data_IF_007597484751
#
_entry.id   IF_007597484751
#
_cell.length_a   1.000
_cell.length_b   1.000
_cell.length_c   1.000
_cell.angle_alpha   90.00
_cell.angle_beta   90.00
_cell.angle_gamma   90.00
#
_symmetry.space_group_name_H-M   'P 1'
#
loop_
_entity.id
_entity.type
_entity.pdbx_description
1 polymer ?
#
# COMPACT_ATOMS: atom_id res chain seq x y z
N UNK A 1 -50.73 -22.55 94.24
CA UNK A 1 -49.07 -22.56 93.99
C UNK A 1 -48.94 -21.94 92.66
N UNK A 2 -47.63 -21.73 92.56
CA UNK A 2 -46.79 -21.31 91.00
C UNK A 2 -46.61 -22.39 90.12
N UNK A 3 -47.32 -22.49 89.20
CA UNK A 3 -47.00 -23.77 88.12
C UNK A 3 -45.38 -23.46 88.05
N UNK A 4 -44.07 -24.25 88.32
CA UNK A 4 -43.33 -23.62 88.46
C UNK A 4 -42.57 -24.50 86.99
N UNK A 5 -43.19 -25.47 86.28
CA UNK A 5 -42.06 -25.90 84.81
C UNK A 5 -43.80 -26.76 84.71
N UNK A 6 -43.82 -27.00 83.44
CA UNK A 6 -44.75 -27.09 82.21
C UNK A 6 -43.81 -28.32 81.60
N UNK A 7 -44.75 -29.54 81.75
CA UNK A 7 -44.30 -30.83 81.08
C UNK A 7 -44.50 -31.21 79.92
N UNK A 8 -43.91 -31.64 78.99
CA UNK A 8 -43.94 -31.70 77.42
C UNK A 8 -45.83 -32.01 77.27
N UNK A 9 -46.46 -33.01 78.03
CA UNK A 9 -47.79 -33.03 77.96
C UNK A 9 -48.61 -32.38 78.68
N UNK A 10 -48.17 -31.15 79.55
CA UNK A 10 -48.95 -29.82 80.30
C UNK A 10 -49.49 -28.74 79.21
N UNK A 11 -48.95 -28.84 77.81
CA UNK A 11 -50.03 -27.89 76.62
C UNK A 11 -50.56 -28.96 76.13
N UNK A 12 -51.76 -28.61 76.05
CA UNK A 12 -52.46 -29.40 74.54
C UNK A 12 -52.38 -28.27 73.30
N UNK A 13 -52.21 -29.26 72.78
CA UNK A 13 -52.43 -28.67 70.75
C UNK A 13 -53.29 -27.44 71.06
N UNK A 14 -52.37 -26.69 70.40
CA UNK A 14 -53.11 -25.49 69.96
C UNK A 14 -53.62 -24.23 71.46
N UNK A 15 -53.18 -24.93 72.38
CA UNK A 15 -53.32 -24.01 73.71
C UNK A 15 -52.73 -22.88 73.89
N UNK A 16 -51.43 -22.64 72.94
CA UNK A 16 -50.66 -21.11 72.92
C UNK A 16 -51.00 -21.14 71.58
N UNK A 17 -52.05 -20.06 71.59
CA UNK A 17 -52.24 -18.99 70.40
C UNK A 17 -51.57 -17.93 70.35
N UNK A 18 -51.57 -17.51 68.90
CA UNK A 18 -50.80 -16.21 68.59
C UNK A 18 -51.33 -14.95 69.61
N UNK A 19 -52.11 -14.97 70.09
CA UNK A 19 -52.73 -14.24 71.28
C UNK A 19 -52.48 -14.03 72.54
N UNK A 20 -51.95 -15.20 72.37
CA UNK A 20 -51.40 -15.08 73.91
C UNK A 20 -49.90 -15.18 74.14
N UNK A 21 -48.67 -14.91 73.33
CA UNK A 21 -48.02 -14.56 72.74
C UNK A 21 -47.55 -13.05 72.50
N UNK A 22 -47.43 -12.29 73.68
CA UNK A 22 -47.03 -10.73 73.49
C UNK A 22 -46.22 -10.10 72.02
N UNK A 23 -46.21 -9.64 71.22
CA UNK A 23 -45.51 -8.75 70.60
C UNK A 23 -43.66 -8.85 71.48
N UNK A 24 -42.81 -9.18 70.28
CA UNK A 24 -41.64 -9.29 71.21
C UNK A 24 -41.22 -10.27 72.30
N UNK A 25 -42.35 -11.15 72.47
CA UNK A 25 -42.49 -11.94 73.49
C UNK A 25 -41.40 -13.23 73.02
N UNK A 26 -41.32 -13.29 71.84
CA UNK A 26 -39.68 -14.28 71.78
C UNK A 26 -38.72 -13.62 70.93
N UNK A 27 -37.92 -13.61 71.58
CA UNK A 27 -36.59 -12.86 71.42
C UNK A 27 -35.10 -14.21 71.26
N UNK A 28 -34.38 -13.89 71.13
CA UNK A 28 -33.10 -14.21 70.73
C UNK A 28 -32.86 -15.49 71.86
N UNK A 29 -33.60 -15.17 72.91
CA UNK A 29 -32.43 -16.13 74.17
C UNK A 29 -33.85 -17.70 74.31
N UNK A 30 -35.17 -17.06 73.60
CA UNK A 30 -36.63 -17.99 73.45
C UNK A 30 -36.36 -18.85 71.83
N UNK A 31 -35.27 -18.38 71.22
CA UNK A 31 -35.05 -19.18 70.03
C UNK A 31 -33.76 -19.62 70.07
N UNK A 32 -33.45 -20.88 70.83
CA UNK A 32 -32.24 -21.39 70.85
C UNK A 32 -31.01 -21.64 69.42
N UNK A 33 -29.95 -21.75 69.81
CA UNK A 33 -28.96 -21.63 68.00
C UNK A 33 -29.43 -23.11 67.49
N UNK A 34 -29.37 -22.77 66.15
CA UNK A 34 -29.75 -23.80 65.48
C UNK A 34 -31.56 -23.90 65.55
N UNK A 35 -32.39 -23.34 66.32
CA UNK A 35 -33.92 -23.89 66.56
C UNK A 35 -34.57 -23.40 65.10
N UNK A 36 -34.04 -22.69 64.52
CA UNK A 36 -34.83 -22.31 62.88
C UNK A 36 -33.72 -23.35 62.05
N UNK A 37 -33.87 -24.34 61.91
CA UNK A 37 -33.43 -25.28 60.66
C UNK A 37 -33.83 -24.93 59.40
N UNK A 38 -32.95 -25.28 58.65
CA UNK A 38 -33.54 -25.31 57.17
C UNK A 38 -34.67 -25.53 56.96
N UNK A 39 -35.49 -27.09 57.65
CA UNK A 39 -36.00 -27.43 57.15
C UNK A 39 -37.35 -26.33 57.60
N UNK A 40 -37.09 -25.43 58.47
CA UNK A 40 -38.48 -24.37 59.52
C UNK A 40 -37.87 -22.96 58.62
N UNK A 41 -37.27 -23.30 57.67
CA UNK A 41 -36.81 -21.81 56.52
C UNK A 41 -36.83 -22.47 54.77
N UNK A 42 -38.34 -22.67 54.79
CA UNK A 42 -38.68 -23.70 53.87
C UNK A 42 -37.82 -23.45 52.54
N UNK A 43 -36.84 -24.29 52.18
CA UNK A 43 -35.46 -24.03 51.37
C UNK A 43 -36.38 -24.36 50.20
N UNK A 44 -35.81 -24.19 49.06
CA UNK A 44 -35.92 -24.43 47.62
C UNK A 44 -36.77 -26.18 47.23
N UNK A 45 -37.96 -25.66 47.07
CA UNK A 45 -38.65 -26.91 47.06
C UNK A 45 -38.76 -27.41 45.35
N UNK A 46 -37.57 -27.37 45.01
CA UNK A 46 -36.73 -27.10 43.31
C UNK A 46 -37.75 -26.30 42.51
N UNK A 47 -38.90 -25.08 42.76
CA UNK A 47 -39.01 -24.25 42.47
C UNK A 47 -38.35 -22.68 42.47
N UNK A 48 -37.54 -23.05 43.62
CA UNK A 48 -36.76 -21.72 44.15
C UNK A 48 -35.21 -22.24 44.76
N UNK A 49 -34.61 -23.05 44.06
CA UNK A 49 -33.15 -23.61 44.36
C UNK A 49 -32.51 -22.33 43.59
N UNK A 50 -31.52 -21.99 44.55
CA UNK A 50 -30.61 -20.87 43.89
C UNK A 50 -31.45 -19.31 43.40
N UNK A 51 -32.68 -19.14 44.61
CA UNK A 51 -33.09 -18.13 45.11
C UNK A 51 -32.38 -17.63 46.43
N UNK A 52 -31.96 -16.29 46.73
CA UNK A 52 -31.38 -15.21 47.48
C UNK A 52 -33.13 -15.14 48.30
N UNK A 53 -33.21 -14.87 49.71
CA UNK A 53 -34.32 -13.96 50.26
C UNK A 53 -33.53 -12.55 50.16
N UNK A 54 -33.86 -11.11 49.77
CA UNK A 54 -33.76 -10.17 49.84
C UNK A 54 -34.41 -9.46 50.46
N UNK A 55 -33.83 -8.21 50.77
CA UNK A 55 -34.63 -7.02 51.22
C UNK A 55 -35.18 -6.20 50.21
N UNK A 56 -36.58 -6.06 50.23
CA UNK A 56 -37.59 -5.83 49.30
C UNK A 56 -37.57 -3.77 49.76
N UNK A 57 -36.76 -3.09 50.32
CA UNK A 57 -36.98 -1.60 50.69
C UNK A 57 -37.90 -1.63 51.72
N UNK A 58 -38.50 -2.27 52.58
CA UNK A 58 -39.48 -1.70 53.38
C UNK A 58 -40.80 -2.41 53.18
N UNK A 59 -40.88 -3.35 52.23
CA UNK A 59 -41.82 -4.37 51.84
C UNK A 59 -41.31 -5.79 52.55
N UNK A 60 -42.34 -6.73 52.58
CA UNK A 60 -41.69 -8.48 52.89
C UNK A 60 -40.44 -8.96 51.93
N UNK A 61 -39.85 -9.36 52.63
CA UNK A 61 -38.95 -9.91 52.27
C UNK A 61 -39.23 -11.08 51.08
N UNK A 62 -38.59 -11.09 49.79
CA UNK A 62 -39.41 -12.11 48.96
C UNK A 62 -38.05 -12.93 48.03
N UNK A 63 -37.88 -14.47 47.94
CA UNK A 63 -37.13 -14.92 47.30
C UNK A 63 -37.51 -14.78 45.94
N UNK A 64 -35.88 -14.16 45.41
CA UNK A 64 -35.96 -14.10 43.49
C UNK A 64 -34.57 -14.40 43.34
N UNK A 65 -34.85 -15.02 42.09
CA UNK A 65 -33.53 -15.48 41.57
C UNK A 65 -32.76 -14.32 41.01
N UNK A 66 -31.62 -14.56 41.34
CA UNK A 66 -30.31 -13.95 40.73
C UNK A 66 -30.13 -14.14 39.31
N UNK A 67 -30.60 -13.39 38.61
CA UNK A 67 -29.99 -13.88 37.14
C UNK A 67 -28.52 -13.43 36.74
N UNK A 68 -27.40 -14.49 37.21
CA UNK A 68 -25.90 -14.42 36.61
C UNK A 68 -25.90 -13.93 35.16
N UNK A 69 -24.93 -13.04 34.90
CA UNK A 69 -24.80 -12.98 33.10
C UNK A 69 -24.56 -14.05 32.51
N UNK A 70 -25.39 -14.68 31.84
CA UNK A 70 -25.00 -15.52 30.53
C UNK A 70 -24.31 -14.79 29.59
N UNK A 71 -22.69 -15.60 29.42
CA UNK A 71 -21.90 -15.45 28.24
C UNK A 71 -22.43 -16.41 27.62
N UNK A 72 -23.02 -16.08 26.20
CA UNK A 72 -23.55 -17.14 25.27
C UNK A 72 -21.96 -17.51 24.14
N UNK A 73 -22.18 -18.61 24.31
CA UNK A 73 -21.42 -19.10 23.24
C UNK A 73 -19.87 -18.97 24.07
N UNK A 74 -19.24 -19.05 25.13
CA UNK A 74 -18.19 -19.33 26.30
C UNK A 74 -17.18 -19.90 25.58
N UNK A 75 -15.92 -19.23 25.86
CA UNK A 75 -14.69 -20.19 25.16
C UNK A 75 -13.37 -19.26 25.40
N UNK A 76 -12.50 -19.64 25.62
CA UNK A 76 -11.33 -19.11 25.66
C UNK A 76 -11.17 -17.99 24.59
N UNK A 77 -10.57 -16.57 24.85
CA UNK A 77 -9.65 -15.89 23.67
C UNK A 77 -10.83 -15.11 23.37
N UNK A 78 -12.15 -14.91 23.73
CA UNK A 78 -13.45 -14.27 22.95
C UNK A 78 -12.95 -12.44 23.63
N UNK A 79 -13.81 -12.10 22.36
CA UNK A 79 -14.24 -10.41 22.64
C UNK A 79 -15.41 -10.70 23.81
N UNK A 80 -15.87 -10.22 24.43
CA UNK A 80 -17.04 -9.98 25.56
C UNK A 80 -18.16 -8.92 24.78
N UNK A 81 -19.16 -8.52 23.94
CA UNK A 81 -19.56 -7.92 24.02
C UNK A 81 -20.99 -8.03 24.60
N UNK A 82 -21.71 -6.52 24.58
CA UNK A 82 -22.96 -6.37 25.25
C UNK A 82 -24.40 -6.87 24.22
N UNK A 83 -25.04 -7.83 25.01
CA UNK A 83 -26.59 -8.67 24.19
C UNK A 83 -27.41 -7.29 24.36
N UNK A 84 -28.50 -7.62 23.33
CA UNK A 84 -29.44 -6.66 23.45
C UNK A 84 -30.50 -7.23 24.20
N UNK A 85 -30.25 -8.26 25.06
CA UNK A 85 -31.21 -9.22 25.62
C UNK A 85 -30.55 -8.31 27.08
N UNK A 86 -31.80 -8.28 28.19
CA UNK A 86 -31.48 -8.14 29.89
C UNK A 86 -30.46 -9.66 29.99
N UNK A 87 -29.64 -9.38 30.58
CA UNK A 87 -28.63 -10.20 31.92
C UNK A 87 -27.73 -11.43 30.23
N UNK A 88 -27.74 -10.84 29.48
CA UNK A 88 -26.89 -11.73 28.73
C UNK A 88 -26.00 -10.40 28.24
N UNK A 89 -24.66 -11.68 27.89
CA UNK A 89 -23.51 -11.17 26.94
C UNK A 89 -23.44 -12.19 25.81
N UNK A 90 -22.43 -11.59 24.83
CA UNK A 90 -21.78 -12.28 23.76
C UNK A 90 -20.46 -12.35 23.34
N UNK A 91 -20.10 -13.65 23.32
CA UNK A 91 -18.99 -13.88 23.12
C UNK A 91 -18.71 -14.08 21.44
N UNK A 92 -18.48 -12.90 20.89
CA UNK A 92 -17.65 -13.13 19.56
C UNK A 92 -17.06 -13.90 18.85
N UNK A 93 -17.12 -14.80 18.17
CA UNK A 93 -16.69 -15.72 17.61
C UNK A 93 -15.73 -15.59 16.79
N UNK A 94 -15.72 -14.64 15.87
CA UNK A 94 -15.32 -14.51 15.01
C UNK A 94 -13.97 -13.35 15.07
N UNK A 95 -14.09 -12.25 16.59
CA UNK A 95 -13.01 -11.23 16.81
C UNK A 95 -12.49 -12.00 18.30
N UNK A 96 -11.03 -12.26 18.04
CA UNK A 96 -10.67 -12.99 18.99
C UNK A 96 -8.81 -12.44 19.74
N UNK A 97 -8.34 -12.84 20.86
CA UNK A 97 -7.57 -12.84 21.15
C UNK A 97 -6.97 -14.08 21.35
N UNK A 98 -5.77 -14.34 21.26
CA UNK A 98 -5.28 -15.90 21.20
C UNK A 98 -4.05 -16.30 22.18
N UNK A 99 -3.50 -14.62 22.31
CA UNK A 99 -2.03 -14.97 22.90
C UNK A 99 -0.93 -14.55 22.08
N UNK A 100 -1.10 -14.90 20.46
CA UNK A 100 -0.06 -15.15 19.69
C UNK A 100 -0.72 -13.94 18.57
N UNK A 101 -1.65 -13.57 18.47
CA UNK A 101 -2.09 -12.29 17.92
C UNK A 101 -2.81 -11.20 18.64
N UNK A 102 -2.86 -10.18 18.98
CA UNK A 102 -3.83 -9.28 19.65
C UNK A 102 -4.98 -8.92 18.93
N UNK A 103 -5.29 -9.21 17.85
CA UNK A 103 -6.22 -9.15 17.03
C UNK A 103 -6.33 -10.16 16.04
N UNK A 104 -7.16 -11.41 15.91
CA UNK A 104 -7.73 -12.44 14.74
C UNK A 104 -9.00 -11.99 14.35
N UNK A 105 -9.43 -11.85 13.14
CA UNK A 105 -10.63 -11.97 12.52
C UNK A 105 -10.64 -13.23 11.22
N UNK A 106 -11.42 -14.10 12.03
CA UNK A 106 -11.53 -15.18 11.24
C UNK A 106 -12.49 -15.76 10.53
N UNK A 107 -12.77 -16.49 9.97
CA UNK A 107 -14.35 -17.27 9.34
C UNK A 107 -13.87 -18.02 7.81
N UNK A 108 -15.64 -18.50 7.70
CA UNK A 108 -15.40 -18.84 6.09
C UNK A 108 -16.04 -17.76 5.07
N UNK A 109 -15.60 -18.18 4.11
CA UNK A 109 -15.47 -17.08 2.99
C UNK A 109 -15.28 -15.37 3.35
N UNK A 110 -15.50 -14.37 2.87
CA UNK A 110 -14.57 -13.24 3.06
C UNK A 110 -14.76 -12.50 4.47
N UNK A 111 -14.01 -12.23 4.93
CA UNK A 111 -13.63 -11.71 6.20
C UNK A 111 -13.01 -10.72 5.46
N UNK A 112 -13.71 -9.08 6.53
CA UNK A 112 -13.40 -7.83 6.17
C UNK A 112 -13.14 -6.70 7.42
N UNK A 113 -12.11 -6.18 6.97
CA UNK A 113 -11.53 -5.07 8.21
C UNK A 113 -12.40 -3.51 7.39
N UNK A 114 -13.35 -2.97 7.87
CA UNK A 114 -13.68 -1.54 6.96
C UNK A 114 -12.92 -0.50 8.21
N UNK A 115 -11.67 0.25 7.38
CA UNK A 115 -11.42 1.68 7.78
C UNK A 115 -11.88 2.76 7.05
N UNK A 116 -12.77 3.60 7.58
CA UNK A 116 -13.46 4.53 7.37
C UNK A 116 -13.86 5.83 7.85
N UNK A 117 -13.61 7.02 6.99
CA UNK A 117 -14.30 8.19 7.46
C UNK A 117 -15.94 8.52 7.32
N UNK A 118 -16.72 8.90 7.60
CA UNK A 118 -17.91 9.30 7.37
C UNK A 118 -18.28 11.13 6.90
N UNK A 119 -16.98 11.78 7.33
CA UNK A 119 -17.06 13.30 7.20
C UNK A 119 -16.14 13.21 5.47
N UNK A 120 -15.69 11.89 4.92
CA UNK A 120 -14.82 12.34 3.83
C UNK A 120 -13.41 12.24 4.12
N UNK A 121 -13.16 12.40 5.34
CA UNK A 121 -11.42 11.97 5.69
C UNK A 121 -10.98 11.48 5.29
N UNK A 122 -9.67 11.03 5.85
CA UNK A 122 -8.88 10.16 5.42
C UNK A 122 -9.20 9.16 6.37
N UNK A 123 -8.57 7.62 5.74
CA UNK A 123 -9.05 6.18 6.58
C UNK A 123 -7.73 5.36 6.25
N UNK A 124 -6.81 5.35 7.70
CA UNK A 124 -5.90 4.75 7.70
C UNK A 124 -5.34 3.36 8.29
N UNK A 125 -4.81 2.70 7.50
CA UNK A 125 -3.79 1.40 8.33
C UNK A 125 -2.41 1.96 9.12
N UNK A 126 -2.37 2.21 9.98
CA UNK A 126 -0.94 2.62 10.45
C UNK A 126 0.01 1.69 10.88
N UNK A 127 1.12 1.65 10.40
CA UNK A 127 2.38 0.99 11.14
C UNK A 127 3.25 1.67 11.55
N UNK A 128 3.25 1.06 12.80
CA UNK A 128 4.33 2.17 13.32
C UNK A 128 5.39 1.14 14.46
N UNK A 129 6.43 0.91 13.51
CA UNK A 129 7.02 0.03 14.69
C UNK A 129 8.86 0.47 14.45
N UNK A 130 9.44 1.70 13.49
CA UNK A 130 10.70 2.25 13.80
C UNK A 130 11.04 3.41 14.67
N UNK A 131 11.97 2.95 15.50
CA UNK A 131 12.38 4.21 16.51
C UNK A 131 12.11 3.71 17.68
N UNK A 132 10.33 3.59 18.13
CA UNK A 132 9.89 3.37 19.61
C UNK A 132 8.50 2.47 19.05
N UNK A 133 7.77 3.11 17.88
CA UNK A 133 6.65 2.32 17.86
C UNK A 133 4.98 2.94 18.72
N UNK A 134 5.49 4.10 18.99
CA UNK A 134 4.82 5.01 19.84
C UNK A 134 3.10 6.10 19.42
N UNK A 135 3.40 6.06 18.40
CA UNK A 135 2.31 6.74 17.45
C UNK A 135 2.84 8.33 16.98
N UNK A 136 3.81 8.39 17.45
CA UNK A 136 4.16 10.29 17.54
C UNK A 136 5.15 10.27 16.31
N UNK A 137 5.83 11.61 16.37
CA UNK A 137 7.32 11.34 15.42
C UNK A 137 7.07 11.70 13.82
N UNK A 138 5.82 10.86 13.04
CA UNK A 138 5.67 10.80 12.04
C UNK A 138 6.89 9.94 11.26
N UNK A 139 7.04 9.04 11.86
CA UNK A 139 8.25 7.50 11.49
C UNK A 139 7.26 6.17 11.01
N UNK A 140 6.15 6.28 10.82
CA UNK A 140 5.20 5.14 10.31
C UNK A 140 5.07 5.29 9.53
N UNK A 141 5.15 3.81 8.93
CA UNK A 141 3.74 3.55 7.23
C UNK A 141 2.30 3.36 7.36
N UNK A 142 2.06 3.47 6.05
CA UNK A 142 0.66 3.94 5.94
C UNK A 142 0.07 2.83 4.77
N UNK A 143 -1.01 2.46 4.72
CA UNK A 143 -1.42 2.32 3.79
C UNK A 143 -3.17 3.14 3.97
N UNK A 144 -3.56 3.94 3.11
CA UNK A 144 -4.34 4.82 3.60
C UNK A 144 -5.57 4.99 2.07
N UNK A 145 -6.49 5.73 2.04
CA UNK A 145 -7.71 6.38 1.56
C UNK A 145 -7.18 7.28 1.31
N UNK A 146 -7.40 8.17 0.60
CA UNK A 146 -7.54 10.00 0.81
C UNK A 146 -8.73 10.52 0.42
N UNK A 147 -9.01 11.98 0.73
CA UNK A 147 -10.01 12.51 0.41
C UNK A 147 -10.09 12.51 -1.28
N UNK A 148 -9.54 12.39 -1.86
CA UNK A 148 -9.12 12.66 -3.15
C UNK A 148 -9.25 11.19 -3.61
N UNK A 149 -9.92 10.10 -2.94
CA UNK A 149 -10.24 8.87 -3.94
C UNK A 149 -8.83 8.12 -3.98
N UNK A 150 -7.56 8.02 -3.60
CA UNK A 150 -6.34 8.01 -4.13
C UNK A 150 -6.14 6.58 -2.82
N UNK A 151 -5.70 5.45 -3.25
CA UNK A 151 -4.94 4.52 -2.23
C UNK A 151 -3.74 4.86 -2.12
N UNK A 152 -3.01 5.22 -1.50
CA UNK A 152 -1.62 5.38 -1.08
C UNK A 152 -1.15 4.46 -0.18
N UNK A 153 -0.27 3.66 -0.38
CA UNK A 153 0.74 3.25 0.39
C UNK A 153 2.07 4.47 0.78
N UNK A 154 2.45 4.79 1.94
CA UNK A 154 3.27 5.93 2.05
C UNK A 154 4.00 5.30 2.92
N UNK A 155 5.76 4.99 2.29
CA UNK A 155 6.56 5.02 3.31
C UNK A 155 7.22 6.37 4.60
N UNK A 156 6.99 6.31 5.86
CA UNK A 156 7.43 7.76 6.43
C UNK A 156 8.34 7.61 7.30
N UNK A 157 9.24 8.38 7.17
CA UNK A 157 10.37 8.52 8.46
C UNK A 157 11.16 9.91 8.40
N UNK A 158 11.68 10.25 9.15
CA UNK A 158 11.76 11.82 9.44
C UNK A 158 13.61 12.03 9.12
N UNK A 159 14.27 10.65 9.30
CA UNK A 159 15.77 10.74 8.92
C UNK A 159 16.42 10.09 7.95
N UNK A 160 15.11 8.86 7.55
CA UNK A 160 16.10 7.69 6.69
C UNK A 160 15.73 7.43 5.02
N UNK A 161 15.78 6.27 4.51
CA UNK A 161 15.44 6.85 3.08
C UNK A 161 14.36 5.45 3.23
N UNK A 162 13.61 6.17 2.30
CA UNK A 162 11.83 5.65 1.71
C UNK A 162 11.78 4.91 1.14
N UNK A 163 11.61 3.52 1.12
CA UNK A 163 11.86 2.58 -0.14
C UNK A 163 10.33 1.72 0.29
N UNK A 164 9.95 1.26 -0.97
CA UNK A 164 8.93 0.41 -1.11
C UNK A 164 9.67 -0.81 -1.20
N UNK A 165 9.40 -1.93 -0.50
CA UNK A 165 9.66 -3.14 -0.88
C UNK A 165 9.26 -4.51 -1.39
N UNK A 166 9.52 -5.09 -2.26
CA UNK A 166 8.68 -6.18 -2.25
C UNK A 166 9.15 -7.69 -1.99
N UNK A 167 8.89 -8.56 -1.44
CA UNK A 167 9.64 -9.80 -1.08
C UNK A 167 9.11 -11.20 -1.48
N UNK A 168 9.93 -12.06 -1.58
CA UNK A 168 9.21 -13.47 -1.54
C UNK A 168 10.51 -13.95 -1.03
N UNK A 169 9.77 -15.00 0.19
CA UNK A 169 10.68 -15.20 1.59
C UNK A 169 11.66 -13.91 1.88
N UNK A 170 12.80 -14.58 1.83
CA UNK A 170 13.62 -13.11 2.66
C UNK A 170 14.11 -12.61 1.36
N UNK A 171 13.87 -12.83 0.24
CA UNK A 171 14.55 -12.18 -0.99
C UNK A 171 14.14 -11.14 -1.07
N UNK A 172 14.67 -9.79 -1.62
CA UNK A 172 14.18 -8.39 -2.22
C UNK A 172 13.96 -8.89 -4.11
N UNK A 173 12.75 -8.76 -4.17
CA UNK A 173 12.34 -8.52 -5.57
C UNK A 173 12.53 -7.66 -6.21
N UNK A 174 11.53 -6.45 -5.72
CA UNK A 174 11.60 -4.97 -6.21
C UNK A 174 11.72 -4.21 -5.31
N UNK A 175 11.91 -3.19 -5.81
CA UNK A 175 12.10 -2.46 -4.80
C UNK A 175 11.78 -0.58 -5.58
N UNK A 176 10.77 0.08 -5.32
CA UNK A 176 10.98 2.01 -5.11
C UNK A 176 11.71 2.36 -4.62
N UNK A 177 12.88 2.86 -5.21
CA UNK A 177 13.92 3.62 -4.37
C UNK A 177 13.35 5.16 -4.01
N UNK A 178 14.37 5.19 -2.76
CA UNK A 178 14.25 6.66 -2.23
C UNK A 178 14.37 7.61 -3.38
N UNK A 179 15.32 7.67 -4.00
CA UNK A 179 16.25 8.24 -5.10
C UNK A 179 15.17 8.63 -6.28
N UNK A 180 14.11 7.59 -6.44
CA UNK A 180 13.56 7.42 -7.64
C UNK A 180 13.41 6.27 -8.16
N UNK A 181 12.29 5.76 -9.15
CA UNK A 181 12.65 4.54 -10.25
C UNK A 181 12.53 3.49 -9.30
N UNK A 182 12.82 2.34 -10.28
CA UNK A 182 12.80 0.82 -9.80
C UNK A 182 13.77 -0.05 -9.79
N UNK A 183 14.25 -0.45 -8.63
CA UNK A 183 15.28 -2.01 -9.28
C UNK A 183 14.86 -3.15 -8.78
N UNK A 184 15.68 -4.45 -9.03
CA UNK A 184 15.32 -5.42 -9.31
C UNK A 184 16.53 -6.43 -8.82
N UNK A 185 16.14 -7.84 -7.66
CA UNK A 185 16.90 -8.52 -6.70
C UNK A 185 17.80 -8.04 -5.62
N UNK A 186 17.15 -7.16 -5.39
CA UNK A 186 18.12 -6.35 -3.91
C UNK A 186 18.76 -5.09 -4.27
N UNK A 187 19.25 -4.95 -5.88
CA UNK A 187 20.02 -3.39 -5.90
C UNK A 187 19.75 -2.25 -5.52
N UNK A 188 20.32 -1.27 -5.46
CA UNK A 188 20.30 -0.20 -4.61
C UNK A 188 20.89 0.68 -4.94
N UNK A 189 21.50 0.83 -6.35
CA UNK A 189 22.35 1.21 -6.83
C UNK A 189 21.68 2.78 -7.58
N UNK A 190 21.28 3.90 -7.25
CA UNK A 190 20.85 4.58 -8.05
C UNK A 190 20.98 4.77 -9.53
N UNK A 191 21.89 4.09 -9.90
CA UNK A 191 22.41 4.21 -11.49
C UNK A 191 21.71 2.75 -11.88
N UNK A 192 21.32 1.91 -11.43
CA UNK A 192 20.78 0.73 -11.88
C UNK A 192 19.18 1.01 -11.65
N UNK A 193 18.58 2.24 -11.33
CA UNK A 193 16.95 2.17 -11.59
C UNK A 193 16.52 2.57 -12.52
N UNK A 194 15.18 1.93 -12.85
CA UNK A 194 14.61 2.21 -13.94
C UNK A 194 13.94 3.58 -13.87
N UNK A 195 13.91 4.80 -14.25
CA UNK A 195 13.49 5.70 -13.70
C UNK A 195 12.73 6.49 -14.49
N UNK A 196 13.10 6.70 -15.91
CA UNK A 196 12.67 7.34 -16.98
C UNK A 196 11.68 6.29 -18.10
N UNK A 197 10.61 6.74 -18.17
CA UNK A 197 9.82 5.94 -19.49
C UNK A 197 9.60 7.43 -20.33
N UNK A 198 9.63 7.69 -21.68
CA UNK A 198 8.96 8.83 -22.71
C UNK A 198 8.95 8.18 -23.60
N UNK A 199 8.12 8.67 -24.87
CA UNK A 199 8.07 8.29 -26.11
C UNK A 199 7.70 9.80 -26.43
N UNK A 200 8.27 10.45 -27.77
CA UNK A 200 7.51 11.64 -28.47
C UNK A 200 8.48 11.95 -30.02
N UNK A 201 8.13 12.58 -30.44
CA UNK A 201 8.65 13.18 -31.62
C UNK A 201 9.24 14.03 -31.70
N UNK A 202 10.50 14.45 -32.65
CA UNK A 202 11.68 15.04 -32.83
C UNK A 202 11.56 15.81 -34.29
N UNK A 203 12.12 16.70 -34.29
CA UNK A 203 12.56 17.40 -36.04
C UNK A 203 13.86 17.64 -36.26
N UNK A 204 14.32 16.45 -36.89
CA UNK A 204 16.18 16.70 -37.22
C UNK A 204 16.36 17.72 -38.17
N UNK A 205 17.28 18.34 -38.21
CA UNK A 205 17.92 19.36 -38.74
C UNK A 205 19.37 19.04 -39.43
N UNK A 206 19.52 18.63 -40.54
CA UNK A 206 20.15 18.56 -41.27
C UNK A 206 21.06 19.53 -41.89
N UNK A 207 22.37 19.53 -41.59
CA UNK A 207 23.33 20.51 -41.86
C UNK A 207 24.86 20.13 -42.66
N UNK A 208 24.97 21.09 -44.26
CA UNK A 208 26.48 20.86 -44.07
C UNK A 208 27.35 22.12 -43.46
N UNK A 209 28.62 21.69 -43.10
CA UNK A 209 29.57 22.57 -42.71
C UNK A 209 28.95 23.62 -41.53
N UNK A 210 27.87 23.10 -40.86
CA UNK A 210 26.86 24.32 -40.34
C UNK A 210 26.12 25.06 -40.83
N UNK A 211 25.83 25.02 -42.01
CA UNK A 211 24.92 25.56 -42.65
C UNK A 211 23.65 24.58 -43.17
N UNK A 212 22.58 24.90 -42.76
CA UNK A 212 21.30 24.15 -42.51
C UNK A 212 20.64 23.78 -44.24
N UNK A 213 20.44 22.69 -44.30
CA UNK A 213 19.03 22.02 -45.58
C UNK A 213 18.06 23.32 -45.38
N UNK A 214 17.98 23.70 -46.85
CA UNK A 214 16.41 24.61 -46.71
C UNK A 214 15.46 23.38 -46.33
N UNK A 215 14.35 23.85 -45.99
CA UNK A 215 13.12 23.54 -45.76
C UNK A 215 12.65 22.07 -46.25
N UNK A 216 12.78 20.91 -45.70
CA UNK A 216 12.17 19.84 -46.45
C UNK A 216 10.65 19.48 -47.24
N UNK A 217 10.21 18.29 -47.80
CA UNK A 217 9.22 18.29 -48.40
C UNK A 217 8.66 17.02 -47.30
N UNK A 218 9.59 16.50 -46.27
CA UNK A 218 9.27 15.57 -45.12
C UNK A 218 10.30 15.37 -44.22
N UNK A 219 9.92 15.44 -43.25
CA UNK A 219 10.42 15.76 -41.64
C UNK A 219 10.21 15.25 -40.55
N UNK A 220 10.74 14.38 -39.77
CA UNK A 220 10.05 13.70 -38.84
C UNK A 220 11.21 12.65 -38.06
N UNK A 221 11.19 13.04 -37.01
CA UNK A 221 11.62 11.72 -35.61
C UNK A 221 11.12 11.46 -34.62
N UNK A 222 10.64 10.21 -34.28
CA UNK A 222 10.16 9.53 -33.16
C UNK A 222 11.76 9.05 -32.20
N UNK A 223 11.14 9.34 -31.04
CA UNK A 223 12.25 8.44 -29.58
C UNK A 223 11.38 7.42 -28.89
N UNK A 224 12.12 7.25 -27.99
CA UNK A 224 11.50 5.88 -26.75
C UNK A 224 12.69 5.80 -26.22
N UNK A 225 12.85 7.04 -25.05
CA UNK A 225 13.67 6.91 -23.87
C UNK A 225 13.41 5.81 -22.66
N UNK A 226 14.40 5.14 -22.26
CA UNK A 226 14.40 4.54 -20.85
C UNK A 226 15.57 4.43 -20.08
N UNK A 227 15.15 5.06 -19.55
CA UNK A 227 16.54 5.30 -18.20
C UNK A 227 17.09 6.33 -18.86
N UNK A 228 18.74 5.65 -19.30
CA UNK A 228 19.84 6.54 -19.74
C UNK A 228 19.87 5.91 -21.62
N UNK A 229 19.33 5.29 -22.10
CA UNK A 229 19.27 4.98 -23.60
C UNK A 229 18.18 5.67 -24.23
N UNK A 230 18.18 6.11 -25.48
CA UNK A 230 16.88 6.76 -26.06
C UNK A 230 17.35 5.94 -27.57
N UNK A 231 16.18 5.41 -28.02
CA UNK A 231 15.84 4.55 -29.59
C UNK A 231 15.37 5.93 -30.16
N UNK A 232 16.21 6.17 -30.97
CA UNK A 232 16.13 6.92 -32.07
C UNK A 232 15.84 6.96 -33.36
N UNK A 233 14.64 7.39 -34.27
CA UNK A 233 14.35 7.00 -35.78
C UNK A 233 14.37 8.76 -36.71
N UNK A 234 14.53 8.80 -37.80
CA UNK A 234 14.39 10.26 -38.16
C UNK A 234 14.08 9.64 -39.83
N UNK A 235 13.96 10.75 -40.49
CA UNK A 235 13.72 10.76 -41.63
C UNK A 235 13.54 12.12 -42.28
N UNK A 236 14.68 12.35 -43.46
CA UNK A 236 14.39 14.04 -44.00
C UNK A 236 14.41 13.28 -45.76
N UNK A 237 13.52 14.12 -45.98
CA UNK A 237 13.43 14.43 -47.35
C UNK A 237 13.02 15.50 -48.45
N UNK A 238 13.74 15.75 -49.18
CA UNK A 238 13.30 16.88 -49.96
C UNK A 238 13.92 16.69 -51.82
N UNK A 239 12.98 16.92 -52.64
CA UNK A 239 12.80 16.36 -54.19
C UNK A 239 14.02 17.17 -54.94
N UNK A 240 14.18 18.28 -54.73
CA UNK A 240 15.20 18.94 -55.80
C UNK A 240 15.46 20.50 -54.73
N UNK A 241 16.57 20.63 -54.55
CA UNK A 241 17.59 21.66 -53.88
C UNK A 241 18.79 21.70 -53.82
N UNK A 242 19.49 22.19 -52.63
CA UNK A 242 21.51 22.66 -53.45
C UNK A 242 21.58 22.95 -51.78
N UNK A 243 22.49 22.50 -51.19
CA UNK A 243 23.58 22.82 -49.72
C UNK A 243 24.68 23.30 -50.50
N UNK A 244 25.54 23.77 -51.72
CA UNK A 244 26.97 23.54 -51.88
C UNK A 244 27.71 24.25 -50.70
N UNK A 245 26.94 24.16 -49.36
CA UNK A 245 28.52 24.81 -48.20
C UNK A 245 29.71 23.73 -48.35
N UNK A 246 30.27 23.32 -49.51
CA UNK A 246 31.38 22.85 -49.47
C UNK A 246 32.30 21.68 -49.96
N UNK A 247 33.19 21.58 -50.38
CA UNK A 247 33.49 20.32 -50.80
C UNK A 247 34.60 19.43 -50.14
N UNK A 248 34.82 19.86 -48.93
CA UNK A 248 35.33 19.48 -47.30
C UNK A 248 34.94 19.55 -46.71
N UNK A 249 35.17 19.02 -45.40
CA UNK A 249 33.76 19.03 -44.22
C UNK A 249 33.10 17.79 -44.00
N UNK A 250 32.29 17.94 -43.26
CA UNK A 250 31.27 16.52 -42.42
C UNK A 250 29.60 17.32 -42.69
N UNK A 251 28.84 16.35 -42.92
CA UNK A 251 27.25 16.95 -42.54
C UNK A 251 27.03 16.62 -41.35
N UNK A 252 26.18 17.15 -40.94
CA UNK A 252 25.74 17.10 -39.19
C UNK A 252 24.37 16.83 -38.84
N UNK A 253 23.55 16.06 -37.85
CA UNK A 253 22.21 16.36 -37.73
C UNK A 253 22.48 16.41 -36.56
N UNK A 254 21.65 17.67 -36.23
CA UNK A 254 21.43 18.23 -35.21
C UNK A 254 19.64 17.95 -34.43
N UNK A 255 19.40 18.62 -33.57
CA UNK A 255 17.95 19.06 -33.08
C UNK A 255 17.16 17.70 -32.24
N UNK A 256 18.66 16.39 -31.36
CA UNK A 256 18.30 15.72 -31.28
C UNK A 256 17.62 16.03 -29.94
N UNK A 257 16.61 14.96 -29.22
CA UNK A 257 16.01 15.05 -28.26
C UNK A 257 16.26 14.81 -27.12
N UNK A 258 17.35 14.94 -27.04
CA UNK A 258 18.47 14.35 -25.20
C UNK A 258 19.37 14.91 -25.66
N UNK A 259 20.80 15.46 -24.57
CA UNK A 259 22.01 15.19 -25.13
C UNK A 259 22.44 13.69 -24.72
N UNK A 260 23.34 13.41 -25.90
CA UNK A 260 23.89 12.52 -26.03
C UNK A 260 25.45 12.21 -25.31
N UNK A 261 25.67 10.37 -25.08
CA UNK A 261 27.28 10.73 -25.24
C UNK A 261 28.12 10.50 -25.68
N UNK A 262 28.88 11.66 -26.15
CA UNK A 262 29.56 11.53 -27.44
C UNK A 262 30.47 10.70 -27.40
N UNK A 263 30.99 10.07 -26.26
CA UNK A 263 32.88 9.20 -26.05
C UNK A 263 32.30 8.27 -25.01
N UNK A 264 31.64 7.05 -25.52
CA UNK A 264 31.95 5.75 -24.48
C UNK A 264 33.05 5.03 -24.18
N UNK A 265 34.07 5.39 -23.11
CA UNK A 265 35.33 4.67 -22.88
C UNK A 265 36.38 4.07 -24.25
N UNK A 266 36.57 5.37 -24.96
CA UNK A 266 37.21 4.93 -26.30
C UNK A 266 36.52 4.55 -27.40
N UNK A 267 35.33 4.75 -27.25
CA UNK A 267 34.52 4.26 -28.88
C UNK A 267 33.32 5.34 -28.97
N UNK A 268 32.99 5.33 -29.93
CA UNK A 268 31.74 6.53 -30.78
C UNK A 268 31.04 5.94 -30.95
N UNK A 269 29.63 6.21 -30.28
CA UNK A 269 28.35 5.85 -30.33
C UNK A 269 27.87 6.15 -32.04
N UNK A 270 26.79 5.62 -32.41
CA UNK A 270 26.57 5.97 -33.84
C UNK A 270 25.16 5.39 -34.42
N UNK A 271 24.24 6.03 -35.30
CA UNK A 271 23.52 5.62 -35.62
C UNK A 271 23.50 5.38 -37.56
N UNK A 272 23.11 3.95 -37.17
CA UNK A 272 23.06 3.33 -38.66
C UNK A 272 22.14 4.16 -39.71
N UNK A 273 22.56 3.93 -41.00
CA UNK A 273 21.97 4.90 -41.87
C UNK A 273 20.75 4.09 -42.92
N UNK A 274 19.45 4.35 -43.11
CA UNK A 274 18.61 3.41 -43.45
C UNK A 274 18.28 3.86 -45.21
N UNK A 275 18.33 4.98 -45.58
CA UNK A 275 18.49 5.81 -46.36
C UNK A 275 19.46 6.98 -46.84
N UNK A 276 20.16 6.86 -47.85
CA UNK A 276 21.37 8.22 -48.05
C UNK A 276 21.57 8.48 -49.56
N UNK A 277 20.99 9.07 -49.99
CA UNK A 277 21.02 10.17 -51.55
C UNK A 277 21.14 11.40 -50.78
N UNK A 278 22.14 12.01 -52.14
CA UNK A 278 22.46 13.17 -52.60
C UNK A 278 22.82 12.91 -53.86
N UNK A 279 22.37 14.15 -54.73
CA UNK A 279 22.49 14.37 -56.59
C UNK A 279 21.87 13.27 -56.86
N UNK A 280 20.51 12.96 -56.58
CA UNK A 280 20.11 11.91 -57.10
C UNK A 280 20.77 10.42 -56.94
N UNK A 281 21.56 10.05 -56.27
CA UNK A 281 22.25 8.82 -56.15
C UNK A 281 21.99 8.30 -54.77
N UNK A 282 21.75 7.29 -54.85
CA UNK A 282 21.46 6.39 -53.50
C UNK A 282 22.93 5.91 -53.25
N UNK A 283 23.40 6.02 -51.71
CA UNK A 283 24.68 5.38 -51.29
C UNK A 283 24.40 4.58 -50.19
N UNK A 284 23.53 4.17 -49.48
CA UNK A 284 23.26 2.68 -49.22
C UNK A 284 23.63 1.63 -49.98
N UNK A 285 22.76 1.38 -50.93
CA UNK A 285 22.32 0.16 -51.63
C UNK A 285 23.60 -0.07 -52.91
N UNK A 286 24.51 1.18 -53.01
CA UNK A 286 25.49 1.03 -54.25
C UNK A 286 27.06 0.33 -53.12
N UNK A 287 27.14 -1.13 -53.89
CA UNK A 287 28.27 -1.62 -53.16
C UNK A 287 29.78 -0.95 -53.30
N UNK A 288 29.62 0.30 -53.66
CA UNK A 288 30.79 0.37 -54.70
C UNK A 288 32.26 1.78 -53.77
N UNK A 289 31.27 1.27 -51.92
CA UNK A 289 32.32 1.89 -51.01
C UNK A 289 32.59 0.94 -49.87
N UNK A 290 34.11 0.94 -49.09
CA UNK A 290 34.68 -0.49 -48.11
C UNK A 290 34.17 -0.05 -47.13
N UNK A 291 33.45 1.32 -46.90
CA UNK A 291 32.96 1.79 -45.47
C UNK A 291 31.75 2.29 -45.17
N UNK A 292 31.04 1.72 -44.33
CA UNK A 292 29.35 2.16 -43.74
C UNK A 292 29.32 3.78 -43.55
N UNK A 293 28.22 4.21 -44.27
CA UNK A 293 27.77 5.50 -43.68
C UNK A 293 26.94 5.51 -42.26
N UNK A 294 27.34 6.00 -41.25
CA UNK A 294 27.04 6.37 -39.76
C UNK A 294 27.13 7.66 -39.66
N UNK A 295 26.35 7.98 -38.89
CA UNK A 295 25.42 9.39 -38.18
C UNK A 295 26.70 8.82 -36.85
N UNK A 296 27.83 9.12 -36.36
CA UNK A 296 28.31 9.00 -35.34
C UNK A 296 28.68 10.56 -34.44
N UNK A 297 28.43 9.98 -32.95
CA UNK A 297 28.43 11.04 -31.59
C UNK A 297 29.11 11.81 -31.72
N UNK A 298 29.64 13.19 -31.45
CA UNK A 298 30.91 13.37 -31.67
C UNK A 298 30.79 15.10 -30.48
N UNK A 299 29.45 15.23 -30.63
CA UNK A 299 29.36 15.91 -28.97
C UNK A 299 27.72 15.73 -29.08
N UNK A 300 27.38 16.69 -27.37
CA UNK A 300 25.98 15.73 -27.26
C UNK A 300 24.98 16.47 -27.82
N UNK A 301 25.01 17.55 -28.83
CA UNK A 301 24.10 18.55 -29.32
C UNK A 301 23.97 17.65 -30.82
N UNK A 302 24.74 16.69 -31.48
CA UNK A 302 24.75 16.58 -33.03
C UNK A 302 25.43 15.42 -33.35
N UNK A 303 25.28 14.43 -34.36
CA UNK A 303 25.76 13.56 -34.88
C UNK A 303 26.52 13.87 -36.36
N UNK A 304 27.91 13.58 -36.32
CA UNK A 304 28.38 13.84 -37.47
C UNK A 304 28.55 12.52 -38.94
N UNK A 305 27.88 12.63 -39.83
CA UNK A 305 28.01 11.73 -41.21
C UNK A 305 29.45 11.35 -41.32
N UNK A 306 30.14 10.40 -40.78
CA UNK A 306 31.07 9.13 -41.30
C UNK A 306 30.80 8.13 -42.15
N UNK A 307 31.74 8.15 -43.50
CA UNK A 307 31.50 7.47 -44.45
C UNK A 307 32.07 8.28 -45.89
N UNK A 308 32.29 7.23 -46.90
CA UNK A 308 32.82 7.85 -48.16
C UNK A 308 32.22 9.70 -48.97
N UNK A 309 31.14 9.68 -48.24
CA UNK A 309 30.03 10.59 -48.57
C UNK A 309 29.98 12.21 -47.68
N UNK A 310 31.09 11.71 -46.74
CA UNK A 310 31.06 13.00 -45.54
C UNK A 310 31.50 14.37 -46.14
N UNK A 311 32.08 14.57 -47.47
CA UNK A 311 32.66 15.76 -47.98
C UNK A 311 31.86 15.96 -49.30
N UNK A 312 30.62 15.63 -49.85
CA UNK A 312 30.15 14.86 -50.82
C UNK A 312 29.10 16.75 -50.22
N UNK A 313 28.94 17.70 -51.51
CA UNK A 313 28.05 18.99 -51.46
C UNK A 313 26.43 18.39 -52.35
N UNK A 314 25.69 19.06 -51.58
CA UNK A 314 24.54 18.63 -52.32
C UNK A 314 24.65 20.01 -53.46
N UNK A 315 24.50 19.35 -54.90
CA UNK A 315 24.25 20.69 -56.14
C UNK A 315 22.93 20.93 -56.68
N UNK A 316 22.45 19.90 -56.53
CA UNK A 316 20.84 19.39 -57.69
C UNK A 316 20.66 18.30 -56.94
N UNK A 317 19.13 17.94 -57.53
CA UNK A 317 18.59 16.93 -57.53
C UNK A 317 17.94 16.58 -55.99
N UNK A 318 17.69 15.16 -55.70
CA UNK A 318 17.26 14.96 -54.55
C UNK A 318 18.00 14.45 -53.19
N UNK A 319 17.87 14.93 -51.99
CA UNK A 319 18.54 14.10 -50.92
C UNK A 319 17.27 14.04 -49.88
N UNK A 320 17.96 12.51 -49.81
CA UNK A 320 17.23 11.56 -48.69
C UNK A 320 18.16 10.76 -47.76
N UNK A 321 17.40 11.35 -46.06
CA UNK A 321 18.29 10.47 -45.19
C UNK A 321 17.61 9.84 -44.42
N UNK A 322 17.43 8.81 -43.86
CA UNK A 322 17.12 8.21 -42.92
C UNK A 322 17.84 7.59 -42.01
N UNK A 323 17.69 7.63 -40.67
CA UNK A 323 18.53 6.77 -39.59
C UNK A 323 17.91 6.36 -38.19
N UNK A 324 18.24 5.14 -37.96
CA UNK A 324 17.71 4.82 -36.78
C UNK A 324 18.65 3.69 -35.78
N UNK A 325 18.81 3.66 -34.84
CA UNK A 325 19.38 2.64 -33.70
C UNK A 325 18.92 3.64 -32.36
N UNK A 326 20.20 3.70 -30.91
CA UNK A 326 19.79 3.60 -29.58
C UNK A 326 21.49 3.75 -29.65
N UNK A 327 21.15 5.36 -28.74
CA UNK A 327 22.07 5.83 -28.10
C UNK A 327 22.03 6.24 -26.57
N UNK A 328 23.18 6.60 -25.47
CA UNK A 328 23.28 6.60 -24.57
C UNK A 328 23.01 8.10 -24.17
N UNK A 329 22.35 8.72 -23.54
CA UNK A 329 22.27 10.08 -23.15
C UNK A 329 22.81 10.24 -21.68
N UNK A 330 23.37 11.62 -21.67
CA UNK A 330 23.70 12.23 -20.35
C UNK A 330 22.85 12.21 -18.97
#
# INVERSE_FOLDING_TARGET
MALTKIGTDGVKDDAITSGKIPANAVGSSEIADEAVTLAKLPHGTSSNDGKFLRANNGADPTFETITGTTINNNADNRVITGSGTANTLNGESNLTYDGSNILKIQGLDQQQITIGSTNGGIAALILDGNSNGDGAGGDYAIIRHTSSGDLDFFARDPSGAKNYIFRTGSSEQVRFQAGGGISFGGDTAAANALDDYEEGTWTPIFKKNGTANPTPSHVGGTYTRIGNIVHLAAYWYLNNSSNSAGSSGYWTMEGLPFSIEAQLSGGYQFLNTGYMSINNTDYVTTSTYNYPIRWQANSSGALNMYGPIAGLAWTNGYMEVAVNGVLRID
#
